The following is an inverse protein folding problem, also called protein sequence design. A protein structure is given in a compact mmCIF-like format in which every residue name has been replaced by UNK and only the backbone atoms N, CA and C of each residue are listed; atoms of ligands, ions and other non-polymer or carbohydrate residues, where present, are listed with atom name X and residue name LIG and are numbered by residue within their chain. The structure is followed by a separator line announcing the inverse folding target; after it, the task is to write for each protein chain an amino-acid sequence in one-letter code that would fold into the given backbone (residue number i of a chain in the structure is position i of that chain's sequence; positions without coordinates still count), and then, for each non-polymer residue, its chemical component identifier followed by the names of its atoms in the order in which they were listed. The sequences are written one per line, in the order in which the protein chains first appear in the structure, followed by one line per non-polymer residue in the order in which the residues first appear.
data_IF_647897490883
#
_entry.id   IF_647897490883
#
_cell.length_a   1.000
_cell.length_b   1.000
_cell.length_c   1.000
_cell.angle_alpha   90.00
_cell.angle_beta   90.00
_cell.angle_gamma   90.00
#
_symmetry.space_group_name_H-M   'P 1'
#
loop_
_entity.id
_entity.type
_entity.pdbx_description
1 polymer ?
#
# COMPACT_ATOMS: atom_id res chain seq x y z
N UNK A 1 -18.42 -19.01 -19.33
CA UNK A 1 -17.32 -18.35 -18.90
C UNK A 1 -16.94 -17.06 -19.03
N UNK A 2 -16.84 -15.66 -18.39
CA UNK A 2 -16.77 -14.47 -18.57
C UNK A 2 -14.85 -14.01 -18.30
N UNK A 3 -14.65 -13.78 -19.27
CA UNK A 3 -13.06 -13.17 -18.49
C UNK A 3 -13.15 -12.28 -17.91
N UNK A 4 -12.35 -12.51 -16.70
CA UNK A 4 -11.85 -11.16 -15.63
C UNK A 4 -10.74 -10.35 -16.39
N UNK A 5 -11.38 -9.29 -16.60
CA UNK A 5 -10.25 -7.99 -17.39
C UNK A 5 -9.49 -7.67 -15.85
N UNK A 6 -8.08 -7.83 -15.20
CA UNK A 6 -7.43 -7.32 -14.37
C UNK A 6 -6.41 -6.06 -15.36
N UNK A 7 -6.96 -4.59 -14.99
CA UNK A 7 -6.49 -3.59 -15.33
C UNK A 7 -4.73 -3.44 -15.15
N UNK A 8 -3.39 -3.48 -15.17
CA UNK A 8 -2.81 -3.44 -15.15
C UNK A 8 -1.50 -2.04 -15.82
N UNK A 9 -1.22 -1.00 -15.11
CA UNK A 9 -0.97 0.78 -15.83
C UNK A 9 0.16 -0.01 -16.73
N UNK A 10 1.36 -0.30 -15.85
CA UNK A 10 2.70 -0.54 -16.42
C UNK A 10 3.73 -1.88 -15.47
N UNK A 11 3.92 -2.77 -15.98
CA UNK A 11 4.16 -4.20 -15.15
C UNK A 11 6.31 -3.83 -14.92
N UNK A 12 6.31 -3.22 -15.82
CA UNK A 12 7.59 -3.17 -15.99
C UNK A 12 8.09 -1.59 -16.50
N UNK A 13 8.65 -0.77 -15.35
CA UNK A 13 9.29 0.34 -15.64
C UNK A 13 11.13 0.77 -15.68
N UNK A 14 11.19 -0.39 -15.82
CA UNK A 14 12.63 -0.85 -16.29
C UNK A 14 13.98 -1.21 -15.24
N UNK A 15 14.75 -1.47 -15.20
CA UNK A 15 15.87 -2.21 -14.34
C UNK A 15 15.97 -0.93 -13.36
N UNK A 16 16.48 -1.72 -12.55
CA UNK A 16 16.89 -0.30 -11.38
C UNK A 16 15.71 0.10 -10.67
N UNK A 17 15.25 -0.53 -10.70
CA UNK A 17 13.56 0.44 -9.57
C UNK A 17 13.35 -0.16 -8.92
N UNK A 18 13.12 0.68 -7.63
CA UNK A 18 11.90 0.38 -6.00
C UNK A 18 10.76 1.19 -6.54
N UNK A 19 9.96 -0.13 -5.22
CA UNK A 19 8.70 0.86 -4.95
C UNK A 19 8.53 0.60 -3.71
N UNK A 20 7.62 2.01 -3.45
CA UNK A 20 6.85 1.67 -2.08
C UNK A 20 5.79 1.31 -2.62
N UNK A 21 4.69 0.25 -2.50
CA UNK A 21 3.55 -0.03 -2.54
C UNK A 21 2.61 -0.27 -1.73
N UNK A 22 1.20 0.38 -1.61
CA UNK A 22 0.44 0.26 -0.64
C UNK A 22 -1.11 -0.92 -1.29
N UNK A 23 -1.25 -1.89 -0.70
CA UNK A 23 -2.58 -2.58 -0.80
C UNK A 23 -3.72 -2.10 -0.36
N UNK A 24 -4.89 -1.76 -1.09
CA UNK A 24 -6.48 -1.45 -0.32
C UNK A 24 -7.38 -2.25 -0.56
N UNK A 25 -8.20 -2.50 0.97
CA UNK A 25 -9.40 -2.56 0.75
C UNK A 25 -10.51 -1.79 1.04
N UNK A 26 -11.58 -1.50 0.60
CA UNK A 26 -12.39 -0.61 0.93
C UNK A 26 -13.29 -1.35 1.64
N UNK A 27 -13.92 -2.33 1.48
CA UNK A 27 -15.01 -3.03 1.93
C UNK A 27 -14.26 -3.77 3.07
N UNK A 28 -12.95 -4.26 2.95
CA UNK A 28 -12.31 -4.69 4.38
C UNK A 28 -12.13 -3.41 5.83
N UNK A 29 -11.75 -2.32 4.75
CA UNK A 29 -11.11 -1.38 4.90
C UNK A 29 -9.80 -1.47 5.83
N UNK A 30 -8.53 -2.04 4.85
CA UNK A 30 -7.08 -2.03 5.47
C UNK A 30 -6.79 -1.55 4.23
N UNK A 31 -5.31 -1.54 5.06
CA UNK A 31 -4.18 -1.40 3.75
C UNK A 31 -2.87 -1.68 4.46
N UNK A 32 -2.26 -2.47 3.06
CA UNK A 32 -0.94 -2.75 4.25
C UNK A 32 0.01 -2.26 3.00
N UNK A 33 0.97 -1.68 3.84
CA UNK A 33 2.13 -0.97 3.14
C UNK A 33 3.50 -2.30 3.02
N UNK A 34 4.50 -1.72 1.68
CA UNK A 34 5.31 -2.70 1.70
C UNK A 34 6.63 -1.92 0.56
N UNK A 35 7.40 -2.70 0.39
CA UNK A 35 8.33 -2.15 -0.15
C UNK A 35 8.78 -3.13 -1.12
N UNK A 36 9.64 -2.88 -2.46
CA UNK A 36 10.71 -4.07 -3.09
C UNK A 36 11.42 -3.10 -3.80
N UNK A 37 12.33 -3.74 -4.54
CA UNK A 37 13.33 -3.77 -5.55
C UNK A 37 13.60 -4.83 -6.54
N UNK A 38 12.44 -5.53 -6.73
CA UNK A 38 12.31 -6.91 -7.08
C UNK A 38 12.10 -6.23 -8.59
N UNK A 39 13.02 -7.39 -9.43
CA UNK A 39 12.75 -7.49 -11.12
C UNK A 39 11.44 -7.73 -11.37
N UNK A 40 10.65 -8.34 -10.90
CA UNK A 40 9.48 -8.31 -10.89
C UNK A 40 8.59 -7.59 -10.54
N UNK A 41 9.03 -6.45 -9.75
CA UNK A 41 7.99 -4.92 -9.32
C UNK A 41 7.19 -5.86 -8.27
N UNK A 42 6.36 -5.09 -8.10
CA UNK A 42 4.94 -5.03 -7.17
C UNK A 42 4.38 -6.37 -7.64
N UNK A 43 4.23 -6.85 -8.81
CA UNK A 43 3.64 -7.92 -8.59
C UNK A 43 4.08 -9.11 -8.44
N UNK A 44 5.56 -9.64 -8.40
CA UNK A 44 6.25 -10.66 -7.91
C UNK A 44 6.18 -10.40 -6.18
N UNK A 45 5.97 -9.04 -5.57
CA UNK A 45 5.85 -9.31 -4.40
C UNK A 45 4.20 -9.45 -4.24
N UNK A 46 3.32 -9.05 -4.77
CA UNK A 46 1.93 -10.03 -4.78
C UNK A 46 1.97 -11.40 -4.27
N UNK A 47 2.19 -11.75 -5.31
CA UNK A 47 2.69 -13.33 -5.03
C UNK A 47 3.02 -13.85 -3.58
N UNK A 48 4.58 -12.89 -3.49
CA UNK A 48 5.02 -13.41 -2.29
C UNK A 48 4.02 -13.22 -0.79
N UNK A 49 3.07 -12.02 -1.30
CA UNK A 49 2.46 -11.91 -0.15
C UNK A 49 1.08 -12.38 0.32
N UNK A 50 0.54 -12.98 -0.94
CA UNK A 50 -0.82 -13.53 -1.02
C UNK A 50 -0.46 -15.43 -1.26
N UNK A 51 0.65 -15.67 -1.25
CA UNK A 51 1.30 -17.02 -0.85
C UNK A 51 0.80 -18.06 0.21
N UNK A 52 0.79 -19.17 0.44
CA UNK A 52 0.51 -19.99 1.91
C UNK A 52 0.68 -19.13 2.58
N UNK A 53 1.78 -18.82 2.74
CA UNK A 53 2.94 -18.78 3.75
C UNK A 53 3.23 -16.76 4.21
N UNK A 54 2.55 -16.31 3.18
CA UNK A 54 2.86 -14.98 2.68
C UNK A 54 2.09 -13.86 3.95
N UNK A 55 2.85 -12.55 4.23
CA UNK A 55 2.47 -11.56 4.99
C UNK A 55 1.56 -11.19 5.52
N UNK A 56 1.12 -10.83 3.90
CA UNK A 56 -0.56 -10.14 3.65
C UNK A 56 -1.82 -11.24 4.40
N UNK A 57 -1.50 -12.06 3.35
CA UNK A 57 -2.46 -13.60 3.86
C UNK A 57 -2.28 -13.63 5.60
N UNK A 58 -1.12 -13.99 6.02
CA UNK A 58 -0.97 -14.35 7.54
C UNK A 58 -1.46 -12.81 8.18
N UNK A 59 -1.19 -11.62 7.61
CA UNK A 59 -1.82 -10.23 8.72
C UNK A 59 -3.03 -10.03 8.92
N UNK A 60 -3.72 -10.78 7.19
CA UNK A 60 -4.78 -10.69 7.06
C UNK A 60 -5.59 -11.05 7.92
N UNK A 61 -5.31 -12.79 8.40
CA UNK A 61 -6.42 -13.90 8.86
C UNK A 61 -6.03 -13.35 10.36
N UNK A 62 -5.02 -12.79 11.15
CA UNK A 62 -4.67 -12.36 12.00
C UNK A 62 -5.90 -10.76 12.55
N UNK A 63 -5.89 -10.07 12.04
CA UNK A 63 -6.72 -8.72 11.91
C UNK A 63 -8.44 -9.36 11.71
N UNK A 64 -8.57 -10.06 10.84
CA UNK A 64 -10.36 -10.06 10.46
C UNK A 64 -10.76 -11.76 11.06
N UNK A 65 -9.97 -12.89 11.11
CA UNK A 65 -10.34 -13.95 11.53
C UNK A 65 -10.63 -14.77 10.30
N UNK A 66 -10.50 -14.16 8.65
CA UNK A 66 -11.08 -14.48 7.62
C UNK A 66 -9.94 -15.02 6.37
N UNK A 67 -9.74 -15.52 5.89
CA UNK A 67 -8.72 -15.85 4.49
C UNK A 67 -8.74 -14.79 3.60
N UNK A 68 -7.33 -14.65 3.27
CA UNK A 68 -7.89 -12.78 1.78
C UNK A 68 -8.29 -13.61 0.98
N UNK A 69 -8.78 -14.53 0.60
CA UNK A 69 -9.19 -15.39 -1.01
C UNK A 69 -10.33 -14.59 -1.04
N UNK A 70 -11.06 -14.06 0.69
CA UNK A 70 -12.69 -13.72 0.32
C UNK A 70 -12.78 -12.03 0.01
N UNK A 71 -11.60 -11.25 -0.27
CA UNK A 71 -11.51 -9.98 -0.50
C UNK A 71 -11.34 -9.31 -1.85
N UNK A 72 -12.76 -9.10 -2.83
CA UNK A 72 -13.32 -8.89 -3.90
C UNK A 72 -12.51 -7.76 -4.35
N UNK A 73 -12.17 -6.69 -3.58
CA UNK A 73 -11.89 -5.32 -3.86
C UNK A 73 -10.62 -4.48 -3.74
N UNK A 74 -9.59 -5.72 -4.21
CA UNK A 74 -7.89 -5.71 -3.79
C UNK A 74 -7.78 -4.33 -4.60
N UNK A 75 -6.97 -3.15 -4.27
CA UNK A 75 -6.47 -2.35 -5.01
C UNK A 75 -4.79 -3.00 -4.75
N UNK A 76 -4.14 -2.45 -6.13
CA UNK A 76 -2.70 -1.79 -5.74
C UNK A 76 -2.20 -0.71 -6.08
N UNK A 77 -1.65 -0.03 -5.31
CA UNK A 77 -0.71 1.33 -5.87
C UNK A 77 0.91 1.29 -5.59
N UNK A 78 1.49 1.31 -6.43
CA UNK A 78 2.92 1.62 -6.61
C UNK A 78 3.25 2.95 -6.48
N UNK A 79 4.10 3.63 -5.86
CA UNK A 79 5.00 4.15 -6.28
C UNK A 79 6.49 4.16 -6.47
N UNK A 80 6.51 4.57 -7.94
CA UNK A 80 8.12 4.33 -8.09
C UNK A 80 9.05 5.23 -7.10
N UNK A 81 10.02 4.66 -6.41
CA UNK A 81 11.29 5.28 -5.59
C UNK A 81 11.95 6.14 -6.54
N UNK A 82 12.97 6.98 -6.79
CA UNK A 82 13.88 8.16 -7.25
C UNK A 82 15.14 6.52 -8.24
N UNK A 83 15.91 6.74 -9.39
CA UNK A 83 16.77 5.55 -9.95
C UNK A 83 17.35 6.21 -8.93
N UNK A 84 18.37 5.46 -8.10
CA UNK A 84 19.39 5.89 -7.31
C UNK A 84 19.71 4.37 -6.67
N UNK A 85 21.31 4.42 -6.59
CA UNK A 85 21.91 3.09 -5.95
C UNK A 85 21.17 2.93 -4.18
N UNK A 86 21.01 3.82 -3.49
CA UNK A 86 20.80 3.88 -2.70
C UNK A 86 18.82 3.04 -2.41
N UNK A 87 18.17 2.98 -3.57
CA UNK A 87 16.88 2.55 -3.18
C UNK A 87 16.96 0.92 -4.19
N UNK A 88 17.99 0.82 -5.34
CA UNK A 88 17.85 -0.51 -6.09
C UNK A 88 19.32 -1.21 -5.57
N UNK A 89 19.69 -1.17 -4.83
CA UNK A 89 20.73 -1.94 -3.80
C UNK A 89 20.13 -2.55 -3.44
N UNK A 90 20.94 -4.04 -2.72
CA UNK A 90 20.30 -5.00 -2.03
C UNK A 90 20.27 -4.26 -0.48
N UNK A 91 20.83 -3.51 -0.22
CA UNK A 91 20.72 -2.71 1.15
C UNK A 91 19.34 -1.89 1.43
N UNK A 92 18.53 -2.08 2.37
CA UNK A 92 16.79 -2.19 2.12
C UNK A 92 16.77 -0.70 3.08
N UNK A 93 17.91 -0.33 3.80
CA UNK A 93 17.17 0.80 5.10
C UNK A 93 17.06 1.96 4.49
N UNK A 94 16.86 2.36 3.19
CA UNK A 94 16.71 3.76 2.71
C UNK A 94 15.18 3.31 2.45
N UNK A 95 14.47 1.73 1.67
CA UNK A 95 13.34 1.67 1.75
C UNK A 95 12.55 1.57 2.57
N UNK A 96 12.77 0.91 3.99
CA UNK A 96 12.29 0.55 5.05
C UNK A 96 12.36 2.01 5.87
N UNK A 97 13.20 2.96 5.56
CA UNK A 97 12.76 4.37 6.15
C UNK A 97 11.52 5.28 5.60
N UNK A 98 11.29 4.59 4.06
CA UNK A 98 10.77 5.48 2.93
C UNK A 98 9.17 4.85 3.73
N UNK A 99 9.45 3.30 3.61
CA UNK A 99 8.34 2.43 4.57
C UNK A 99 7.70 2.48 5.74
N UNK A 100 8.49 3.17 6.88
CA UNK A 100 7.90 3.38 7.88
C UNK A 100 7.21 4.65 7.65
N UNK A 101 7.81 6.14 6.98
CA UNK A 101 7.12 7.26 7.26
C UNK A 101 6.06 7.63 6.20
N UNK A 102 6.01 6.80 5.15
CA UNK A 102 4.74 6.10 4.95
C UNK A 102 3.94 5.71 6.10
N UNK A 103 3.85 4.34 5.89
CA UNK A 103 3.28 4.21 7.01
C UNK A 103 2.69 4.95 8.41
N UNK A 104 4.07 5.94 9.04
CA UNK A 104 3.26 6.80 10.20
C UNK A 104 2.48 7.34 9.08
N UNK A 105 3.00 8.45 8.52
CA UNK A 105 1.69 9.28 8.10
C UNK A 105 0.41 8.61 7.65
N UNK A 106 -0.06 7.71 7.32
CA UNK A 106 -0.85 6.90 6.74
C UNK A 106 -1.95 6.90 7.76
N UNK A 107 -1.36 6.37 8.84
CA UNK A 107 -1.61 6.44 10.21
C UNK A 107 -1.89 7.80 10.80
N UNK A 108 -1.44 8.74 10.59
CA UNK A 108 -1.68 10.01 11.20
C UNK A 108 -3.37 10.65 10.19
N UNK A 109 -2.84 10.26 8.72
CA UNK A 109 -4.02 10.88 8.05
C UNK A 109 -5.16 10.15 8.02
N UNK A 110 -5.26 9.18 8.03
CA UNK A 110 -6.65 8.04 7.88
C UNK A 110 -7.03 8.33 9.36
N UNK A 111 -6.59 9.06 10.64
CA UNK A 111 -7.46 9.22 11.54
C UNK A 111 -7.97 10.89 11.14
N UNK A 112 -8.18 11.36 10.09
CA UNK A 112 -8.69 12.60 9.30
C UNK A 112 -9.11 12.03 8.29
N UNK A 113 -9.63 10.60 8.05
CA UNK A 113 -10.68 10.30 6.93
C UNK A 113 -11.93 10.17 7.90
N UNK A 114 -13.04 10.13 6.99
CA UNK A 114 -14.37 9.95 7.37
C UNK A 114 -14.64 8.64 7.46
N UNK A 115 -13.67 7.16 6.89
CA UNK A 115 -13.86 5.91 6.45
C UNK A 115 -12.09 5.61 7.44
N UNK A 116 -12.22 4.84 8.93
CA UNK A 116 -11.24 4.37 9.19
C UNK A 116 -10.40 3.71 8.62
N UNK A 117 -9.67 3.31 8.66
CA UNK A 117 -8.67 1.84 7.91
C UNK A 117 -7.89 1.01 9.01
N UNK A 118 -7.69 -0.22 9.10
CA UNK A 118 -6.90 -0.48 9.67
C UNK A 118 -5.28 -0.77 8.68
N UNK A 119 -4.43 -0.69 9.14
CA UNK A 119 -2.73 -0.88 8.62
C UNK A 119 -2.62 -2.43 9.26
N UNK A 120 -2.33 -3.30 8.65
CA UNK A 120 -2.09 -4.37 9.00
C UNK A 120 -0.90 -4.68 8.41
N UNK A 121 0.36 -4.17 7.79
CA UNK A 121 1.63 -3.90 7.80
C UNK A 121 2.55 -3.64 8.62
N UNK A 122 3.44 -4.19 9.27
CA UNK A 122 4.58 -4.23 10.72
C UNK A 122 5.77 -3.84 9.81
N UNK A 123 6.57 -2.58 9.99
CA UNK A 123 7.43 -2.06 9.96
C UNK A 123 7.90 -1.06 10.89
N UNK A 124 9.46 -1.02 11.22
CA UNK A 124 10.13 -0.49 12.31
C UNK A 124 11.00 0.65 11.64
N UNK A 125 11.31 1.74 12.78
CA UNK A 125 12.41 2.96 12.42
C UNK A 125 13.71 2.66 12.29
N UNK A 126 14.34 3.33 11.55
CA UNK A 126 15.56 3.36 11.28
C UNK A 126 16.24 4.78 11.58
N UNK A 127 17.39 4.60 11.65
CA UNK A 127 18.36 6.58 11.48
C UNK A 127 18.22 7.04 10.08
N UNK A 128 17.50 6.58 8.84
CA UNK A 128 17.41 6.91 7.75
C UNK A 128 15.72 7.98 7.97
N UNK A 129 15.51 7.61 8.70
CA UNK A 129 13.92 8.41 8.60
C UNK A 129 14.23 9.62 9.38
N UNK A 130 15.36 9.90 9.97
CA UNK A 130 16.07 11.54 9.91
C UNK A 130 16.18 12.48 8.99
N UNK A 131 16.63 11.76 7.45
CA UNK A 131 16.68 12.05 6.36
C UNK A 131 15.67 12.96 5.56
N UNK A 132 15.70 14.85 5.55
CA UNK A 132 15.45 14.99 4.80
C UNK A 132 14.52 14.63 3.62
N UNK A 133 15.79 14.37 2.57
CA UNK A 133 14.59 13.55 1.39
C UNK A 133 14.02 12.30 1.57
N UNK A 134 14.13 11.32 2.53
CA UNK A 134 13.41 10.66 2.64
C UNK A 134 12.19 11.07 3.30
N UNK A 135 11.43 11.84 4.10
CA UNK A 135 10.87 12.24 4.17
C UNK A 135 9.90 13.40 3.53
N UNK A 136 10.38 13.70 2.36
CA UNK A 136 10.05 14.59 1.45
C UNK A 136 9.46 13.41 0.54
N UNK A 137 10.26 12.43 0.18
CA UNK A 137 9.44 10.99 -0.80
C UNK A 137 7.96 10.45 -0.17
N UNK A 138 8.41 9.82 1.18
CA UNK A 138 7.45 9.98 1.85
C UNK A 138 6.32 10.77 1.64
N UNK A 139 6.52 11.82 2.29
CA UNK A 139 5.26 12.97 1.98
C UNK A 139 4.57 12.94 0.44
N UNK A 140 5.39 12.97 -0.69
CA UNK A 140 5.09 12.98 -1.83
C UNK A 140 4.39 11.63 -1.88
N UNK A 141 4.29 10.58 -1.65
CA UNK A 141 4.00 8.79 -2.06
C UNK A 141 2.29 8.92 -1.02
N UNK A 142 2.54 9.70 -0.09
CA UNK A 142 1.48 10.34 0.60
C UNK A 142 0.37 11.00 0.13
N UNK A 143 0.89 12.09 -0.27
CA UNK A 143 -0.01 12.82 -1.36
C UNK A 143 -0.79 12.38 -2.31
N UNK A 144 0.14 11.32 -3.04
CA UNK A 144 -0.54 10.58 -4.12
C UNK A 144 -1.41 9.70 -4.14
N UNK A 145 -1.12 9.25 -2.87
CA UNK A 145 -2.04 7.92 -2.67
C UNK A 145 -3.30 8.31 -2.26
N UNK A 146 -3.02 9.66 -1.49
CA UNK A 146 -5.15 10.06 -0.27
C UNK A 146 -5.67 10.51 -1.99
N UNK A 147 -5.01 11.25 -2.91
CA UNK A 147 -5.45 11.88 -4.28
C UNK A 147 -6.51 10.37 -5.09
N UNK A 148 -5.20 9.42 -4.77
CA UNK A 148 -6.21 8.29 -5.74
C UNK A 148 -6.97 7.08 -4.90
N UNK A 149 -7.12 7.52 -3.57
CA UNK A 149 -8.01 6.65 -2.64
C UNK A 149 -9.43 6.87 -3.11
N UNK A 150 -10.77 5.89 -3.98
CA UNK A 150 -11.47 6.03 -4.12
C UNK A 150 -12.24 7.03 -3.06
N UNK A 151 -12.77 7.71 -3.17
CA UNK A 151 -13.39 8.96 -2.35
C UNK A 151 -14.96 8.18 -2.10
N UNK A 152 -15.50 7.99 -1.14
CA UNK A 152 -17.02 7.40 -0.21
C UNK A 152 -17.69 7.81 -1.72
N UNK A 153 -18.81 7.20 -2.27
CA UNK A 153 -19.59 7.90 -3.16
C UNK A 153 -20.64 8.78 -2.62
N UNK A 154 -20.76 10.11 -3.01
CA UNK A 154 -21.40 10.72 -2.84
C UNK A 154 -23.07 10.24 -2.56
N UNK A 155 -23.32 9.43 -3.22
CA UNK A 155 -24.62 8.06 -2.98
C UNK A 155 -24.19 7.57 -1.82
N UNK A 156 -23.75 7.25 -1.18
CA UNK A 156 -24.37 6.63 0.55
C UNK A 156 -24.77 7.90 1.29
N UNK A 157 -24.36 8.93 0.95
CA UNK A 157 -24.64 9.89 2.11
C UNK A 157 -26.71 9.71 1.79
N UNK A 158 -27.53 9.48 0.87
CA UNK A 158 -28.59 9.84 0.76
C UNK A 158 -29.27 8.68 0.81
N UNK A 159 -28.75 7.65 1.86
CA UNK A 159 -29.63 6.54 2.02
C UNK A 159 -29.70 6.89 3.99
N UNK A 160 -28.45 7.97 4.48
CA UNK A 160 -28.56 8.30 5.43
C UNK A 160 -29.72 9.71 6.06
N UNK A 161 -29.67 10.18 5.10
CA UNK A 161 -30.74 11.03 5.43
C UNK A 161 -32.02 10.83 4.82
N UNK A 162 -32.59 9.82 5.06
CA UNK A 162 -33.83 9.15 4.68
C UNK A 162 -34.43 8.62 6.24
N UNK A 163 -33.54 8.20 7.15
CA UNK A 163 -34.05 7.38 8.17
C UNK A 163 -34.36 8.81 9.46
N UNK A 164 -34.59 10.15 9.27
CA UNK A 164 -34.37 11.19 10.17
C UNK A 164 -35.70 12.01 10.05
#
# INVERSE_FOLDING_TARGET
MKPIETPFSTIFIGFEQAYIYVWVSLEYKFMYVGMTNSRVGTLGRANQHLDMRGTLRERFLMEFGLDIDTVSDLRLYSFPLPKSYLFFSVESTYREAVEYLVQKQLLEMISQLSVKYSIISRVRSNERTRNSRIRNLANEIIIQLIKNLPQPNETDQRLIGRIS
#
